data_IF_867881343700
#
_entry.id   IF_867881343700
#
_cell.length_a   1.000
_cell.length_b   1.000
_cell.length_c   1.000
_cell.angle_alpha   90.00
_cell.angle_beta   90.00
_cell.angle_gamma   90.00
#
_symmetry.space_group_name_H-M   'P 1'
#
loop_
_entity.id
_entity.type
_entity.pdbx_description
1 polymer ?
#
# COMPACT_ATOMS: atom_id res chain seq x y z
N UNK A 1 17.85 -19.11 -3.54
CA UNK A 1 18.22 -17.32 -3.25
C UNK A 1 18.14 -16.85 -2.21
N UNK A 2 18.82 -15.85 -1.33
CA UNK A 2 18.54 -15.33 -0.24
C UNK A 2 17.31 -14.65 -0.19
N UNK A 3 16.32 -14.78 0.67
CA UNK A 3 14.99 -13.66 0.77
C UNK A 3 15.70 -12.18 0.24
N UNK A 4 14.86 -11.64 -0.30
CA UNK A 4 14.64 -9.91 -0.04
C UNK A 4 14.32 -9.92 0.66
N UNK A 5 15.39 -8.37 1.53
CA UNK A 5 15.08 -7.71 2.50
C UNK A 5 14.02 -6.27 2.24
N UNK A 6 13.26 -6.52 2.73
CA UNK A 6 12.32 -5.15 2.57
C UNK A 6 11.48 -4.44 3.58
N UNK A 7 12.14 -3.00 3.56
CA UNK A 7 11.93 -1.98 4.54
C UNK A 7 10.25 -1.34 4.26
N UNK A 8 9.41 -1.38 4.83
CA UNK A 8 7.51 -0.97 4.75
C UNK A 8 7.43 -0.04 5.73
N UNK A 9 7.73 1.27 5.26
CA UNK A 9 7.60 2.73 5.91
C UNK A 9 6.57 3.32 5.81
N UNK A 10 5.49 3.51 7.12
CA UNK A 10 4.55 4.85 6.60
C UNK A 10 3.60 3.97 7.58
N UNK A 11 2.58 3.54 6.82
CA UNK A 11 0.77 4.36 8.51
C UNK A 11 0.70 2.24 8.40
N UNK A 12 0.43 2.24 9.71
CA UNK A 12 0.07 1.16 10.34
C UNK A 12 -1.43 1.27 11.11
N UNK A 13 -2.36 0.83 10.75
CA UNK A 13 -3.54 1.21 11.11
C UNK A 13 -3.97 -0.32 11.88
N UNK A 14 -5.32 -0.52 12.68
CA UNK A 14 -6.45 -1.09 13.18
C UNK A 14 -7.94 -0.72 12.52
N UNK A 15 -7.96 -1.45 11.70
CA UNK A 15 -9.31 -1.41 10.62
C UNK A 15 -10.41 -2.51 11.63
N UNK A 16 -11.74 -1.73 12.30
CA UNK A 16 -12.61 -2.35 13.07
C UNK A 16 -13.60 -2.63 12.15
N UNK A 17 -13.99 -3.68 11.19
CA UNK A 17 -14.96 -3.69 10.06
C UNK A 17 -16.12 -4.05 10.98
N UNK A 18 -17.47 -3.22 10.58
CA UNK A 18 -18.59 -4.20 11.03
C UNK A 18 -19.71 -4.06 9.96
N UNK A 19 -20.54 -5.48 9.59
CA UNK A 19 -21.58 -5.31 8.58
C UNK A 19 -22.60 -6.04 8.58
N UNK A 20 -24.44 -6.53 8.11
CA UNK A 20 -24.25 -5.28 7.26
C UNK A 20 -24.47 -3.90 8.51
N UNK A 21 -24.48 -2.70 7.90
CA UNK A 21 -24.68 -1.60 8.60
C UNK A 21 -25.20 -0.88 7.76
N UNK A 22 -26.74 -0.49 8.09
CA UNK A 22 -27.62 0.53 6.83
C UNK A 22 -27.67 1.52 7.78
N UNK A 23 -27.52 1.73 8.72
CA UNK A 23 -27.47 3.26 9.42
C UNK A 23 -27.18 2.97 10.83
N UNK A 24 -26.39 4.24 11.50
CA UNK A 24 -25.98 4.53 12.68
C UNK A 24 -27.11 4.13 13.57
N UNK A 25 -27.54 3.95 14.82
CA UNK A 25 -28.37 3.63 15.50
C UNK A 25 -28.77 5.22 15.95
N UNK A 26 -30.14 5.63 16.07
CA UNK A 26 -30.00 7.03 17.16
C UNK A 26 -30.18 6.64 18.54
N UNK A 27 -29.54 7.75 19.31
CA UNK A 27 -29.73 7.75 20.87
C UNK A 27 -28.55 6.69 20.98
N UNK A 28 -29.76 5.55 22.40
CA UNK A 28 -28.87 4.95 22.40
C UNK A 28 -29.33 3.04 22.41
N UNK A 29 -30.13 3.37 20.65
CA UNK A 29 -30.85 1.95 20.49
C UNK A 29 -29.65 0.93 19.77
N UNK A 30 -29.64 -0.15 19.86
CA UNK A 30 -28.62 -0.88 19.39
C UNK A 30 -28.96 -1.66 18.10
N UNK A 31 -27.78 -1.59 17.21
CA UNK A 31 -28.83 -2.78 15.65
C UNK A 31 -27.94 -3.76 16.11
N UNK A 32 -28.31 -5.00 15.56
CA UNK A 32 -27.33 -6.27 15.18
C UNK A 32 -26.56 -6.42 14.33
N UNK A 33 -25.36 -6.77 14.18
CA UNK A 33 -24.56 -7.13 12.60
C UNK A 33 -24.47 -8.38 13.18
N UNK A 34 -24.29 -8.74 11.56
CA UNK A 34 -23.74 -10.43 11.13
C UNK A 34 -22.03 -10.42 11.58
N UNK A 35 -21.49 -9.31 11.31
CA UNK A 35 -20.26 -10.18 12.20
C UNK A 35 -19.89 -8.51 12.09
N UNK A 36 -18.75 -8.59 12.75
CA UNK A 36 -17.30 -7.73 13.37
C UNK A 36 -16.14 -8.77 13.39
N UNK A 37 -15.04 -7.44 12.58
CA UNK A 37 -13.80 -7.75 12.12
C UNK A 37 -13.04 -7.06 12.98
N UNK A 38 -11.64 -7.41 13.41
CA UNK A 38 -10.78 -6.31 13.44
C UNK A 38 -9.79 -7.20 12.71
N UNK A 39 -8.90 -5.82 11.82
CA UNK A 39 -7.81 -6.38 10.98
C UNK A 39 -6.47 -5.28 10.93
N UNK A 40 -5.90 -5.59 10.63
CA UNK A 40 -4.30 -4.89 10.31
C UNK A 40 -4.47 -4.42 8.73
N UNK A 41 -4.64 -3.20 9.10
CA UNK A 41 -4.38 -2.35 7.61
C UNK A 41 -3.67 -1.20 7.41
N UNK A 42 -3.65 -0.25 6.77
CA UNK A 42 -2.65 0.81 6.18
C UNK A 42 -1.38 0.08 4.88
N UNK A 43 -1.77 1.08 4.13
CA UNK A 43 -0.56 0.72 3.12
C UNK A 43 1.30 -0.17 3.04
N UNK A 44 1.67 0.66 4.56
CA UNK A 44 2.47 0.05 4.49
C UNK A 44 2.67 -1.43 5.26
N UNK A 45 1.81 -1.37 6.74
CA UNK A 45 1.21 -2.92 6.98
C UNK A 45 0.77 -3.68 6.24
N UNK A 46 -0.27 -3.32 5.46
CA UNK A 46 -1.12 -4.34 4.48
C UNK A 46 0.05 -5.14 3.45
N UNK A 47 0.84 -4.06 2.64
CA UNK A 47 2.29 -4.64 1.80
C UNK A 47 3.08 -5.26 2.99
N UNK A 48 3.62 -5.02 3.86
CA UNK A 48 4.44 -6.02 5.06
C UNK A 48 3.83 -7.32 5.38
N UNK A 49 2.33 -7.73 5.35
CA UNK A 49 2.01 -8.70 5.46
C UNK A 49 1.97 -9.99 4.35
N UNK A 50 1.75 -9.07 3.01
CA UNK A 50 1.42 -9.58 2.09
C UNK A 50 2.99 -9.91 1.62
N UNK A 51 4.03 -9.07 1.51
CA UNK A 51 5.14 -9.46 1.41
C UNK A 51 6.23 -10.39 2.22
N UNK A 52 5.97 -10.92 3.33
CA UNK A 52 6.21 -11.86 4.47
C UNK A 52 5.35 -12.75 3.65
N UNK A 53 4.09 -12.79 3.80
CA UNK A 53 3.40 -14.15 3.09
C UNK A 53 4.28 -14.25 1.74
N UNK A 54 4.61 -13.95 0.77
CA UNK A 54 5.00 -13.95 -0.21
C UNK A 54 6.82 -14.13 0.32
N UNK A 55 6.93 -14.48 0.86
CA UNK A 55 8.30 -15.16 1.59
C UNK A 55 9.51 -14.20 1.71
N UNK A 56 9.08 -12.89 1.57
CA UNK A 56 10.57 -11.90 1.53
C UNK A 56 10.62 -11.74 3.23
N UNK A 57 11.88 -11.11 3.57
CA UNK A 57 12.32 -10.64 4.91
C UNK A 57 11.97 -9.30 5.33
N UNK A 58 10.78 -9.58 5.84
CA UNK A 58 10.11 -7.62 6.01
C UNK A 58 10.08 -6.95 6.88
N UNK A 59 10.77 -5.85 7.42
CA UNK A 59 10.83 -4.39 8.69
C UNK A 59 9.80 -3.95 8.47
N UNK A 60 9.00 -3.52 8.83
CA UNK A 60 7.79 -2.59 9.26
C UNK A 60 8.26 -1.74 10.09
N UNK A 61 8.74 -0.31 9.52
CA UNK A 61 8.99 0.91 10.36
C UNK A 61 7.46 1.64 10.23
N UNK A 62 7.65 2.10 11.59
CA UNK A 62 6.33 3.43 11.35
C UNK A 62 6.21 3.54 13.10
N UNK A 63 4.64 4.43 13.28
CA UNK A 63 4.93 4.49 14.55
C UNK A 63 2.93 4.19 15.14
N UNK A 64 3.42 3.49 15.82
CA UNK A 64 1.55 3.09 17.10
C UNK A 64 1.82 3.61 18.35
N UNK A 65 0.98 3.49 19.09
CA UNK A 65 0.66 3.59 20.39
C UNK A 65 0.76 2.87 21.03
N UNK A 66 1.02 3.09 22.59
CA UNK A 66 1.31 2.48 23.82
C UNK A 66 -0.45 1.57 24.23
N UNK A 67 -1.09 1.32 23.57
CA UNK A 67 -1.95 0.73 23.53
C UNK A 67 -2.66 -0.56 23.61
N UNK A 68 -3.75 -1.53 23.41
CA UNK A 68 -3.98 -2.69 22.80
C UNK A 68 -4.12 -2.83 21.67
N UNK A 69 -4.69 -1.55 20.50
CA UNK A 69 -4.68 -1.63 19.05
C UNK A 69 -2.79 -2.05 18.76
N UNK A 70 -2.09 -1.07 19.44
CA UNK A 70 -0.74 -1.06 18.54
C UNK A 70 -0.18 -2.43 19.21
N UNK A 71 -0.59 -3.20 20.58
CA UNK A 71 -0.14 -5.03 20.81
C UNK A 71 -0.87 -5.82 19.85
N UNK A 72 -2.23 -5.58 19.54
CA UNK A 72 -2.62 -6.30 18.17
C UNK A 72 -1.86 -6.26 16.85
N UNK A 73 -1.77 -5.10 16.72
CA UNK A 73 -0.84 -4.78 15.10
C UNK A 73 0.34 -5.36 15.43
N UNK A 74 0.87 -5.14 16.57
CA UNK A 74 2.45 -5.75 16.37
C UNK A 74 2.12 -7.60 16.72
N UNK A 75 1.29 -8.16 17.55
CA UNK A 75 1.32 -9.69 17.61
C UNK A 75 0.71 -10.48 16.04
N UNK A 76 -0.02 -9.25 15.53
CA UNK A 76 -0.54 -9.95 14.40
C UNK A 76 0.47 -10.03 13.12
N UNK A 77 0.90 -8.31 12.81
CA UNK A 77 2.26 -9.09 12.09
C UNK A 77 3.51 -9.72 12.06
N UNK A 78 3.50 -10.16 13.21
CA UNK A 78 4.98 -11.34 13.77
C UNK A 78 3.96 -12.44 13.53
N UNK A 79 2.64 -13.12 13.44
CA UNK A 79 2.23 -14.13 13.36
C UNK A 79 2.89 -14.44 11.84
N UNK A 80 2.77 -13.11 10.76
CA UNK A 80 2.54 -13.28 9.64
C UNK A 80 4.47 -13.46 9.11
N UNK A 81 5.15 -13.33 10.18
CA UNK A 81 6.42 -12.98 9.88
C UNK A 81 7.20 -11.67 9.50
N UNK A 82 6.28 -10.79 9.93
CA UNK A 82 6.99 -9.43 9.71
C UNK A 82 7.55 -9.39 10.79
N UNK A 83 9.19 -8.50 10.87
CA UNK A 83 10.31 -7.97 11.88
C UNK A 83 9.16 -6.57 12.29
N UNK A 84 8.86 -6.40 14.01
CA UNK A 84 8.25 -5.28 13.85
C UNK A 84 9.24 -3.91 14.94
N UNK A 85 10.43 -4.61 15.21
CA UNK A 85 11.37 -4.02 15.72
C UNK A 85 11.92 -2.94 15.84
N UNK A 86 11.48 -1.90 14.07
CA UNK A 86 11.34 -0.53 14.04
C UNK A 86 10.03 -0.13 13.81
N UNK A 87 9.02 -0.97 15.07
CA UNK A 87 7.87 0.23 15.06
C UNK A 87 7.93 0.94 16.75
N UNK A 88 8.22 2.10 16.11
CA UNK A 88 8.36 3.33 17.10
C UNK A 88 6.86 3.20 17.78
N UNK A 89 6.68 3.02 19.27
CA UNK A 89 5.51 3.84 20.18
C UNK A 89 5.95 4.59 20.98
N UNK A 90 4.59 5.69 20.48
CA UNK A 90 4.65 7.11 20.63
C UNK A 90 3.64 7.14 21.96
N UNK A 91 4.25 7.23 23.28
CA UNK A 91 3.80 7.60 24.80
C UNK A 91 2.19 8.65 24.21
N UNK A 92 1.19 8.22 25.04
CA UNK A 92 0.11 9.21 25.05
C UNK A 92 -0.73 9.32 23.83
N UNK A 93 -0.31 8.47 23.03
CA UNK A 93 -1.04 8.73 21.54
C UNK A 93 -1.52 7.62 21.19
N UNK A 94 -2.99 7.26 20.81
CA UNK A 94 -3.70 5.87 20.54
C UNK A 94 -2.91 5.78 19.32
N UNK A 95 -2.69 4.07 19.03
CA UNK A 95 -2.68 3.69 17.84
C UNK A 95 -3.40 4.09 17.00
N UNK A 96 -3.23 4.50 15.34
CA UNK A 96 -4.06 4.78 14.71
C UNK A 96 -4.94 4.00 14.35
N UNK A 97 -6.62 4.38 13.63
CA UNK A 97 -7.96 2.99 13.80
C UNK A 97 -8.25 3.55 12.73
N UNK A 98 -9.54 3.16 12.12
CA UNK A 98 -10.52 3.12 11.78
C UNK A 98 -11.40 2.44 11.79
N UNK A 99 -13.09 2.77 12.20
CA UNK A 99 -13.97 1.95 11.70
C UNK A 99 -14.45 2.25 10.63
N UNK A 100 -15.32 1.19 10.22
CA UNK A 100 -15.53 0.80 8.52
C UNK A 100 -17.02 0.13 8.82
N UNK A 101 -18.30 0.88 8.86
CA UNK A 101 -19.51 0.63 8.96
C UNK A 101 -19.73 -0.34 7.30
N UNK A 102 -19.61 -1.17 7.28
CA UNK A 102 -19.88 -1.45 5.53
C UNK A 102 -21.38 -1.58 5.20
N UNK A 103 -21.97 -1.48 4.01
CA UNK A 103 -23.34 -0.80 4.25
C UNK A 103 -23.62 -2.32 2.85
N UNK A 104 -25.04 -2.84 3.25
CA UNK A 104 -25.40 -3.73 2.50
C UNK A 104 -25.15 -3.85 0.81
N UNK A 105 -24.81 -2.36 0.23
CA UNK A 105 -24.50 -2.43 -1.12
C UNK A 105 -22.83 -2.66 -1.60
N UNK A 106 -21.94 -2.84 0.01
CA UNK A 106 -20.63 -2.75 0.26
C UNK A 106 -20.03 -1.30 -0.38
N UNK A 107 -20.82 -0.56 -0.03
CA UNK A 107 -19.75 0.83 0.45
C UNK A 107 -19.37 1.19 1.79
N UNK A 108 -17.99 1.84 2.05
CA UNK A 108 -17.51 1.67 3.37
C UNK A 108 -17.07 2.67 3.89
N UNK A 109 -18.03 4.07 3.85
CA UNK A 109 -17.55 4.99 4.48
C UNK A 109 -16.63 4.50 6.19
N UNK A 110 -15.10 5.66 5.97
CA UNK A 110 -14.43 5.47 6.70
C UNK A 110 -14.79 6.50 8.16
N UNK A 111 -14.25 6.19 9.75
CA UNK A 111 -14.28 6.56 10.20
C UNK A 111 -12.68 7.03 10.95
N UNK A 112 -11.49 7.85 10.51
CA UNK A 112 -10.55 7.61 11.21
C UNK A 112 -9.83 8.25 11.86
N UNK A 113 -9.24 7.39 12.70
CA UNK A 113 -8.50 8.31 13.80
C UNK A 113 -6.78 8.38 13.24
N UNK A 114 -6.62 9.36 13.08
CA UNK A 114 -4.62 9.54 12.65
C UNK A 114 -3.42 8.77 13.89
N UNK A 115 -4.14 9.34 15.06
CA UNK A 115 -3.23 8.52 15.98
C UNK A 115 -1.56 8.93 16.11
N UNK A 116 -1.22 7.60 16.43
CA UNK A 116 0.16 7.72 15.79
C UNK A 116 0.64 7.69 14.60
N UNK A 117 0.47 7.55 13.58
CA UNK A 117 1.04 7.89 12.72
C UNK A 117 0.94 9.19 12.09
N UNK A 118 0.14 9.79 12.63
CA UNK A 118 0.66 11.59 12.85
C UNK A 118 1.40 11.90 13.35
N UNK A 119 2.11 11.19 14.41
CA UNK A 119 3.35 11.64 15.29
C UNK A 119 4.76 11.01 14.57
N UNK A 120 4.89 10.33 13.28
CA UNK A 120 5.81 9.71 13.11
C UNK A 120 7.05 11.00 12.27
N UNK A 121 8.27 10.90 12.62
CA UNK A 121 8.81 11.79 12.01
C UNK A 121 10.02 10.90 11.54
N UNK A 122 10.78 12.05 10.98
CA UNK A 122 12.01 11.46 10.05
C UNK A 122 13.40 10.77 11.39
N UNK A 123 14.00 11.29 12.74
CA UNK A 123 14.02 10.70 13.78
C UNK A 123 13.55 9.70 14.69
N UNK A 124 12.43 9.05 14.00
CA UNK A 124 11.85 8.03 14.47
C UNK A 124 12.66 6.90 14.05
N UNK A 125 13.03 7.03 12.44
CA UNK A 125 13.66 6.05 12.01
C UNK A 125 15.04 4.97 12.02
N UNK A 126 14.42 3.93 12.02
CA UNK A 126 16.35 3.38 11.94
C UNK A 126 17.02 3.03 10.57
N UNK A 127 17.47 4.12 10.35
CA UNK A 127 18.67 4.63 8.88
C UNK A 127 19.26 3.45 8.56
N UNK A 128 20.16 2.58 9.53
CA UNK A 128 20.89 1.31 9.62
C UNK A 128 20.27 0.09 8.69
N UNK A 129 19.05 -0.16 9.16
CA UNK A 129 17.94 -1.16 8.42
C UNK A 129 17.87 -0.74 6.97
N UNK A 130 17.69 0.30 7.02
CA UNK A 130 16.96 1.00 5.56
C UNK A 130 17.84 1.04 4.63
N UNK A 131 19.44 1.40 5.22
CA UNK A 131 20.71 1.44 4.52
C UNK A 131 21.17 -0.26 4.01
N UNK A 132 20.88 -1.34 4.66
CA UNK A 132 20.58 -3.02 4.50
C UNK A 132 19.94 -3.47 3.95
N UNK A 133 18.59 -2.71 3.05
CA UNK A 133 17.63 -3.57 2.20
C UNK A 133 17.84 -3.38 0.88
N UNK A 134 17.24 -4.37 0.69
CA UNK A 134 17.34 -4.10 -1.00
C UNK A 134 16.33 -3.12 -1.66
N UNK A 135 14.73 -3.21 -0.61
CA UNK A 135 14.04 -2.36 -1.16
C UNK A 135 13.44 -1.39 0.00
N UNK A 136 12.98 0.03 0.25
CA UNK A 136 12.54 0.51 0.97
C UNK A 136 10.86 0.22 0.11
N UNK A 137 9.36 0.34 0.70
CA UNK A 137 8.58 0.71 0.32
C UNK A 137 7.96 1.84 1.29
N UNK A 138 7.96 2.62 0.42
CA UNK A 138 7.03 4.19 1.24
C UNK A 138 5.62 3.71 0.87
N UNK A 139 4.92 3.36 2.07
CA UNK A 139 3.27 3.47 2.51
C UNK A 139 2.50 4.28 2.93
N UNK A 140 1.51 5.06 2.24
CA UNK A 140 0.62 6.00 3.15
C UNK A 140 0.89 7.59 3.44
N UNK A 141 1.59 7.97 2.42
CA UNK A 141 2.13 9.23 2.36
C UNK A 141 0.89 10.28 2.30
N UNK A 142 0.32 11.73 3.07
CA UNK A 142 -0.92 11.99 2.91
C UNK A 142 -1.19 12.11 4.80
N UNK A 143 -1.33 10.99 5.04
CA UNK A 143 -1.63 10.62 6.80
C UNK A 143 -0.46 10.66 7.35
N UNK A 144 0.17 11.02 7.06
CA UNK A 144 1.49 10.87 8.04
C UNK A 144 2.52 12.70 8.62
N UNK A 145 1.10 13.60 8.40
CA UNK A 145 2.03 15.24 8.53
C UNK A 145 2.76 15.83 9.08
N UNK A 146 3.35 14.76 9.99
CA UNK A 146 4.87 15.34 10.41
C UNK A 146 5.47 14.94 9.61
N UNK A 147 5.93 13.62 8.91
CA UNK A 147 6.74 13.15 8.13
C UNK A 147 6.52 12.80 6.67
N UNK A 148 5.06 13.73 6.04
CA UNK A 148 5.09 14.00 4.79
C UNK A 148 5.90 14.96 3.93
N UNK A 149 5.91 15.03 3.06
CA UNK A 149 6.68 15.84 1.85
C UNK A 149 8.58 15.54 2.48
N UNK A 150 9.27 16.74 2.72
CA UNK A 150 10.41 16.93 2.72
C UNK A 150 11.32 15.83 3.73
N UNK A 151 10.79 15.30 5.24
CA UNK A 151 10.94 14.51 5.70
C UNK A 151 10.90 13.17 4.97
N UNK A 152 10.03 12.81 4.26
CA UNK A 152 9.69 11.32 3.51
C UNK A 152 10.72 11.49 2.42
N UNK A 153 10.96 12.60 1.59
CA UNK A 153 11.59 12.64 0.30
C UNK A 153 13.29 12.50 1.17
N UNK A 154 13.50 13.06 2.50
CA UNK A 154 15.34 12.26 2.84
C UNK A 154 14.81 11.05 3.05
N UNK A 155 14.16 10.16 3.53
CA UNK A 155 14.04 8.98 3.85
C UNK A 155 14.61 8.44 2.40
N UNK A 156 14.01 8.79 1.59
CA UNK A 156 13.74 8.31 0.28
C UNK A 156 15.14 8.45 -0.45
N UNK A 157 15.69 10.05 -0.57
CA UNK A 157 16.89 10.13 -1.29
C UNK A 157 18.15 8.95 -0.04
N UNK A 158 17.57 9.02 1.27
CA UNK A 158 18.91 8.34 2.20
C UNK A 158 18.59 6.91 1.32
N UNK A 159 17.69 6.17 1.22
CA UNK A 159 17.90 4.86 0.77
C UNK A 159 18.52 5.09 -0.79
N UNK A 160 18.33 5.84 -1.77
CA UNK A 160 19.16 5.81 -2.92
C UNK A 160 20.20 6.00 -2.95
N UNK A 161 21.05 6.77 -1.90
CA UNK A 161 22.50 7.24 -1.86
C UNK A 161 22.80 5.76 -0.73
N UNK A 162 22.04 4.67 -0.59
CA UNK A 162 22.99 3.73 -0.21
C UNK A 162 22.39 2.14 -1.15
N UNK A 163 21.47 2.27 -2.52
CA UNK A 163 21.83 1.71 -3.31
C UNK A 163 20.55 0.73 -3.17
N UNK A 164 19.52 1.22 -2.48
CA UNK A 164 17.95 0.74 -2.27
C UNK A 164 17.36 1.05 -2.90
N UNK A 165 16.42 0.00 -3.91
CA UNK A 165 15.13 0.59 -4.62
C UNK A 165 14.26 0.88 -3.98
N UNK A 166 13.60 2.25 -4.48
CA UNK A 166 12.13 3.19 -3.72
C UNK A 166 11.17 2.87 -4.67
N UNK A 167 9.87 1.78 -3.58
CA UNK A 167 8.69 2.23 -4.11
C UNK A 167 7.82 3.24 -3.42
N UNK A 168 7.12 3.37 -3.76
CA UNK A 168 5.86 4.58 -3.02
C UNK A 168 4.62 4.33 -3.69
N UNK A 169 3.78 4.31 -2.73
CA UNK A 169 2.31 4.00 -2.54
C UNK A 169 1.56 5.20 -1.96
N UNK A 170 0.90 5.33 -2.17
CA UNK A 170 0.04 6.58 -0.57
C UNK A 170 -1.30 6.38 -0.76
N UNK A 171 -2.01 6.97 0.19
CA UNK A 171 -3.52 7.30 0.31
C UNK A 171 -3.79 8.81 0.06
N UNK A 172 -4.70 8.38 -0.99
CA UNK A 172 -5.02 10.16 -1.22
C UNK A 172 -6.28 10.48 -0.58
N UNK A 173 -6.15 11.84 -0.11
CA UNK A 173 -7.84 12.31 0.43
C UNK A 173 -7.55 13.94 0.06
N UNK A 174 -8.30 14.73 -0.58
CA UNK A 174 -8.31 15.78 -0.76
C UNK A 174 -7.74 16.85 0.80
N UNK A 175 -6.65 17.62 0.26
CA UNK A 175 -5.90 18.57 1.24
C UNK A 175 -4.74 19.26 -0.16
N UNK A 176 -5.46 20.87 0.55
CA UNK A 176 -4.63 22.09 -0.44
C UNK A 176 -2.78 21.24 -1.13
N UNK A 177 -2.27 21.04 -0.13
CA UNK A 177 -0.84 20.76 -0.69
C UNK A 177 -0.25 19.17 -0.55
N UNK A 178 -1.34 18.09 -1.21
CA UNK A 178 -1.23 17.41 -1.44
C UNK A 178 -0.10 16.62 -3.03
N UNK A 179 -0.68 17.75 -3.68
CA UNK A 179 0.53 18.03 -4.80
C UNK A 179 1.59 17.99 -4.67
N UNK A 180 2.50 18.88 -3.66
CA UNK A 180 3.49 19.69 -3.15
C UNK A 180 3.92 18.61 -1.97
N UNK A 181 3.62 17.84 -1.22
CA UNK A 181 3.79 16.63 -0.35
C UNK A 181 4.65 15.73 -1.20
N UNK A 182 3.74 15.44 -2.19
CA UNK A 182 4.19 14.23 -3.05
C UNK A 182 5.08 14.48 -4.33
N UNK A 183 5.12 15.61 -5.12
CA UNK A 183 6.55 16.15 -6.09
C UNK A 183 7.55 16.35 -5.29
N UNK A 184 8.05 16.70 -4.52
CA UNK A 184 9.32 16.40 -3.65
C UNK A 184 9.40 15.36 -3.74
N UNK A 185 9.06 14.47 -3.44
CA UNK A 185 9.41 13.06 -3.27
C UNK A 185 10.05 12.50 -4.45
N UNK A 186 9.37 12.82 -5.38
CA UNK A 186 9.27 11.49 -6.86
C UNK A 186 10.77 11.64 -7.57
N UNK A 187 11.85 12.77 -6.95
CA UNK A 187 13.45 12.58 -7.84
C UNK A 187 13.74 11.32 -7.28
N UNK A 188 13.57 10.83 -6.06
CA UNK A 188 13.96 9.82 -5.20
C UNK A 188 12.86 8.28 -5.31
N UNK A 189 12.15 8.49 -6.10
CA UNK A 189 11.45 7.29 -6.24
C UNK A 189 11.44 6.90 -7.71
N UNK A 190 12.01 5.20 -7.42
CA UNK A 190 11.86 4.32 -8.75
C UNK A 190 10.53 3.82 -9.26
N UNK A 191 9.52 3.64 -8.26
CA UNK A 191 8.31 3.16 -8.76
C UNK A 191 7.37 3.74 -8.06
N UNK A 192 6.47 4.45 -8.56
CA UNK A 192 5.76 5.84 -8.07
C UNK A 192 4.38 4.46 -8.05
N UNK A 193 3.56 4.21 -7.27
CA UNK A 193 2.62 3.11 -7.48
C UNK A 193 0.86 2.97 -6.93
N UNK A 194 0.89 4.64 -7.08
CA UNK A 194 -0.86 4.59 -6.70
C UNK A 194 -1.73 4.59 -7.23
N UNK A 195 -3.28 4.53 -6.65
CA UNK A 195 -4.45 4.34 -7.56
C UNK A 195 -4.21 5.46 -8.88
N UNK A 196 -4.71 5.20 -10.19
CA UNK A 196 -5.49 5.91 -10.81
C UNK A 196 -5.77 7.16 -10.74
N UNK A 197 -6.99 6.82 -10.06
CA UNK A 197 -7.63 7.77 -9.14
C UNK A 197 -7.67 8.83 -8.07
N UNK A 198 -5.97 8.21 -7.62
CA UNK A 198 -5.22 8.62 -6.71
C UNK A 198 -4.30 9.99 -7.03
N UNK A 199 -4.01 9.23 -8.51
CA UNK A 199 -2.90 10.23 -9.06
C UNK A 199 -3.56 11.06 -9.98
N UNK A 200 -4.48 10.94 -10.25
CA UNK A 200 -5.86 11.99 -11.28
C UNK A 200 -5.54 13.29 -9.86
N UNK A 201 -6.56 12.57 -8.86
CA UNK A 201 -6.30 13.91 -7.31
C UNK A 201 -4.89 14.59 -6.99
N UNK A 202 -4.12 14.08 -7.18
CA UNK A 202 -2.89 14.43 -6.95
C UNK A 202 -2.53 15.96 -8.36
N UNK A 203 -2.24 15.12 -9.17
CA UNK A 203 -1.89 16.48 -10.34
C UNK A 203 -3.04 17.19 -10.96
N UNK A 204 -4.14 16.81 -10.65
CA UNK A 204 -5.63 17.31 -11.38
C UNK A 204 -5.60 17.18 -12.94
N UNK A 205 -5.36 16.59 -13.23
CA UNK A 205 -5.10 15.91 -14.93
C UNK A 205 -6.35 14.89 -14.91
N UNK A 206 -6.46 14.47 -16.39
CA UNK A 206 -7.87 13.23 -16.24
C UNK A 206 -6.74 12.26 -17.78
N UNK A 207 -6.14 12.97 -18.26
CA UNK A 207 -5.72 12.23 -19.76
C UNK A 207 -4.93 11.45 -18.96
N UNK A 208 -4.42 9.69 -19.58
CA UNK A 208 -3.54 9.19 -18.34
C UNK A 208 -2.41 9.36 -19.25
N UNK A 209 -1.98 9.68 -20.28
CA UNK A 209 -0.61 10.15 -21.07
C UNK A 209 -0.17 10.93 -20.25
N UNK A 210 -0.90 12.33 -20.10
CA UNK A 210 -0.81 13.31 -19.44
C UNK A 210 -0.06 13.38 -17.62
N UNK A 211 -1.36 12.27 -17.31
CA UNK A 211 -1.03 11.60 -15.37
C UNK A 211 0.44 10.97 -15.46
N UNK A 212 0.92 10.32 -16.42
CA UNK A 212 2.02 9.60 -16.68
C UNK A 212 3.29 10.58 -17.10
N UNK A 213 2.91 11.14 -17.59
CA UNK A 213 4.11 12.27 -18.03
C UNK A 213 4.03 13.12 -16.95
N UNK A 214 3.49 13.54 -16.82
CA UNK A 214 3.52 15.08 -15.17
C UNK A 214 4.37 13.71 -13.85
N UNK A 215 4.14 12.58 -13.62
CA UNK A 215 5.06 11.92 -12.46
C UNK A 215 6.45 11.60 -12.89
N UNK A 216 6.30 11.36 -14.33
CA UNK A 216 7.71 10.71 -14.99
C UNK A 216 8.49 12.37 -15.37
N UNK A 217 8.29 13.86 -15.53
CA UNK A 217 8.72 15.07 -16.10
C UNK A 217 9.11 15.72 -13.96
N UNK A 218 8.02 15.29 -12.62
CA UNK A 218 8.50 15.56 -11.41
C UNK A 218 9.83 14.38 -11.05
N UNK A 219 10.00 13.27 -12.10
CA UNK A 219 11.11 12.75 -11.14
C UNK A 219 10.97 11.27 -11.22
N UNK A 220 9.80 10.77 -11.23
CA UNK A 220 10.02 9.09 -10.99
C UNK A 220 10.17 8.40 -11.97
N UNK A 221 11.01 7.58 -11.83
CA UNK A 221 11.41 6.42 -12.80
C UNK A 221 10.36 5.71 -13.22
N UNK A 222 9.67 5.19 -12.54
CA UNK A 222 8.54 4.57 -12.75
C UNK A 222 7.04 4.62 -12.43
N UNK A 223 5.86 5.25 -13.26
CA UNK A 223 4.71 5.15 -12.30
C UNK A 223 4.13 3.95 -12.78
N UNK A 224 3.56 2.97 -11.92
CA UNK A 224 2.58 2.03 -11.85
C UNK A 224 1.23 2.12 -11.27
N UNK A 225 0.27 2.53 -12.27
CA UNK A 225 -1.11 3.06 -11.61
C UNK A 225 -1.84 1.71 -11.60
N UNK A 226 -2.69 1.45 -10.23
CA UNK A 226 -3.23 0.76 -10.15
C UNK A 226 -4.99 0.99 -10.40
N UNK A 227 -5.42 0.20 -11.46
CA UNK A 227 -6.29 1.11 -11.99
C UNK A 227 -7.83 -0.38 -11.80
N UNK A 228 -8.33 -0.72 -10.66
CA UNK A 228 -9.39 -1.28 -10.61
C UNK A 228 -9.25 -2.74 -11.81
N UNK A 229 -10.54 -2.58 -11.87
CA UNK A 229 -11.12 -3.88 -13.27
C UNK A 229 -10.59 -3.79 -14.32
N UNK A 230 -9.99 -2.38 -14.83
CA UNK A 230 -9.06 -2.62 -16.02
C UNK A 230 -7.28 -2.39 -15.58
N UNK A 231 -7.01 -3.36 -14.87
CA UNK A 231 -5.94 -3.65 -14.65
C UNK A 231 -5.00 -2.57 -13.93
N UNK A 232 -3.56 -2.34 -14.74
CA UNK A 232 -2.94 -1.90 -14.54
C UNK A 232 -1.89 -1.37 -15.62
N UNK A 233 -1.31 0.01 -15.37
CA UNK A 233 -0.32 0.74 -16.19
C UNK A 233 1.40 1.05 -15.48
N UNK A 234 2.39 0.78 -16.64
CA UNK A 234 3.52 0.85 -15.75
C UNK A 234 3.98 1.64 -16.55
N UNK A 235 4.67 3.04 -16.67
CA UNK A 235 5.37 3.68 -17.82
C UNK A 235 6.72 4.16 -17.58
N UNK A 236 7.49 4.33 -18.31
CA UNK A 236 8.65 4.66 -18.19
C UNK A 236 9.27 5.42 -19.02
N UNK A 237 10.86 6.44 -19.17
CA UNK A 237 11.29 6.85 -20.39
C UNK A 237 11.96 6.05 -20.63
N UNK A 238 12.25 5.62 -22.02
CA UNK A 238 13.07 4.99 -22.92
C UNK A 238 13.29 5.77 -24.16
N UNK A 239 15.24 6.10 -24.07
CA UNK A 239 15.41 6.84 -25.58
C UNK A 239 14.46 8.23 -25.61
N UNK A 240 14.28 9.28 -24.34
CA UNK A 240 13.33 10.28 -24.50
C UNK A 240 12.14 10.09 -24.94
N UNK A 241 11.23 8.77 -25.10
CA UNK A 241 10.11 8.29 -25.34
C UNK A 241 9.52 7.88 -24.27
N UNK A 242 8.07 8.26 -23.92
CA UNK A 242 7.56 7.81 -22.66
C UNK A 242 6.79 6.13 -23.84
N UNK A 243 7.18 5.25 -22.75
CA UNK A 243 6.64 3.76 -22.67
C UNK A 243 6.16 3.21 -22.18
N UNK A 244 4.36 2.75 -22.32
CA UNK A 244 3.83 2.31 -21.63
C UNK A 244 3.50 0.64 -21.76
N UNK A 245 3.60 -0.02 -20.74
CA UNK A 245 3.13 -1.42 -20.53
C UNK A 245 1.90 -2.12 -20.18
N UNK A 246 0.78 -2.11 -20.53
CA UNK A 246 -0.52 -2.70 -19.57
C UNK A 246 -0.68 -4.69 -19.36
N UNK A 247 -1.39 -3.91 -18.07
CA UNK A 247 -1.73 -5.10 -17.67
C UNK A 247 -3.13 -5.49 -17.14
N UNK A 248 -4.17 -6.78 -18.20
CA UNK A 248 -5.04 -6.55 -17.63
C UNK A 248 -5.64 -7.15 -16.08
N UNK A 249 -6.22 -6.77 -15.55
CA UNK A 249 -7.07 -7.74 -14.03
C UNK A 249 -7.16 -8.91 -14.42
N UNK A 250 -7.66 -9.64 -13.10
CA UNK A 250 -8.48 -11.29 -13.32
C UNK A 250 -9.59 -11.48 -13.50
N UNK A 251 -9.87 -12.45 -13.54
CA UNK A 251 -11.20 -12.77 -13.61
C UNK A 251 -11.86 -13.40 -12.67
N UNK A 252 -12.34 -12.43 -11.49
CA UNK A 252 -12.42 -13.16 -10.60
C UNK A 252 -14.27 -12.47 -9.40
N UNK A 253 -14.68 -12.84 -8.37
CA UNK A 253 -15.41 -12.87 -8.00
C UNK A 253 -14.90 -11.52 -6.95
N UNK A 254 -15.64 -10.53 -6.51
CA UNK A 254 -15.25 -9.30 -5.84
C UNK A 254 -16.10 -9.42 -4.28
N UNK A 255 -15.37 -9.55 -3.37
CA UNK A 255 -16.34 -9.38 -2.27
C UNK A 255 -15.58 -8.41 -1.47
N UNK A 256 -14.07 -7.51 -1.28
CA UNK A 256 -13.79 -6.79 -0.84
C UNK A 256 -12.92 -6.27 -1.75
N UNK A 257 -12.83 -5.25 -1.64
CA UNK A 257 -11.75 -4.56 -2.21
C UNK A 257 -10.54 -3.75 -1.20
N UNK A 258 -10.49 -3.88 -0.21
CA UNK A 258 -9.59 -3.44 0.57
C UNK A 258 -8.38 -4.08 1.02
N UNK A 259 -7.46 -3.45 0.80
CA UNK A 259 -5.58 -4.09 0.72
C UNK A 259 -5.24 -4.54 -0.72
N UNK A 260 -6.19 -4.58 -1.89
CA UNK A 260 -6.18 -5.40 -2.93
C UNK A 260 -4.88 -3.91 -3.26
N UNK A 261 -4.79 -2.93 -3.37
CA UNK A 261 -3.75 -1.81 -3.38
C UNK A 261 -2.38 -2.38 -3.08
N UNK A 262 -2.25 -2.77 -1.62
CA UNK A 262 -1.35 -3.41 -0.91
C UNK A 262 -0.54 -4.59 -0.99
N UNK A 263 -1.68 -5.47 -1.73
CA UNK A 263 -1.23 -6.80 -2.19
C UNK A 263 -0.80 -6.80 -3.75
N UNK A 264 -1.01 -5.60 -4.42
CA UNK A 264 -0.34 -5.40 -5.91
C UNK A 264 1.28 -4.73 -5.12
N UNK A 265 1.01 -3.93 -4.75
CA UNK A 265 2.57 -3.36 -4.38
C UNK A 265 3.38 -4.53 -3.81
N UNK A 266 3.20 -5.43 -2.98
CA UNK A 266 3.81 -6.48 -2.83
C UNK A 266 3.85 -7.59 -3.55
N UNK A 267 3.37 -8.02 -4.38
CA UNK A 267 3.19 -9.12 -5.71
C UNK A 267 4.07 -8.57 -6.94
N UNK A 268 4.20 -7.01 -6.79
CA UNK A 268 5.08 -6.40 -8.18
C UNK A 268 6.45 -6.61 -7.50
N UNK A 269 6.80 -5.74 -5.71
CA UNK A 269 8.11 -5.58 -5.08
C UNK A 269 8.78 -7.19 -5.48
N UNK A 270 7.67 -8.03 -5.21
CA UNK A 270 8.32 -9.28 -4.85
C UNK A 270 8.88 -9.21 -6.58
N UNK A 271 8.29 -9.64 -7.38
CA UNK A 271 8.64 -9.85 -8.89
C UNK A 271 9.72 -9.41 -9.18
N UNK A 272 9.77 -8.28 -9.28
CA UNK A 272 11.31 -7.40 -9.13
C UNK A 272 12.54 -7.55 -8.35
N UNK A 273 12.08 -8.18 -7.00
CA UNK A 273 13.12 -9.22 -6.68
C UNK A 273 13.24 -10.25 -6.81
N UNK A 274 12.58 -11.06 -7.75
CA UNK A 274 12.70 -11.90 -8.35
C UNK A 274 13.83 -11.85 -9.53
N UNK A 275 14.29 -10.84 -10.17
CA UNK A 275 14.85 -10.83 -10.89
C UNK A 275 13.32 -10.54 -12.50
N UNK A 276 12.61 -10.24 -12.05
CA UNK A 276 11.46 -10.79 -13.63
C UNK A 276 11.09 -9.02 -13.89
N UNK A 277 11.09 -8.88 -15.54
CA UNK A 277 10.76 -7.55 -16.23
C UNK A 277 9.63 -7.22 -15.37
N UNK A 278 9.30 -5.99 -15.80
CA UNK A 278 8.02 -5.24 -15.60
C UNK A 278 6.52 -5.59 -15.82
N UNK A 279 6.25 -6.37 -17.02
CA UNK A 279 5.30 -6.90 -17.19
C UNK A 279 5.04 -8.26 -16.42
N UNK A 280 6.19 -8.97 -16.47
CA UNK A 280 5.69 -10.07 -15.34
C UNK A 280 5.38 -10.09 -13.92
N UNK A 281 6.12 -8.85 -12.99
CA UNK A 281 6.50 -8.12 -12.22
C UNK A 281 5.00 -7.82 -11.65
N UNK A 282 4.33 -6.97 -12.98
CA UNK A 282 3.11 -6.53 -13.05
C UNK A 282 1.85 -7.47 -12.69
N UNK A 283 2.34 -8.58 -13.61
CA UNK A 283 0.67 -9.95 -13.41
C UNK A 283 0.54 -10.63 -12.00
N UNK A 284 2.47 -10.40 -11.09
CA UNK A 284 2.30 -10.70 -9.87
C UNK A 284 1.49 -9.98 -9.17
N UNK A 285 1.68 -8.85 -9.06
CA UNK A 285 1.03 -7.55 -8.40
C UNK A 285 -0.43 -7.76 -8.58
N UNK A 286 -0.80 -8.27 -10.10
CA UNK A 286 -2.52 -8.18 -9.79
C UNK A 286 -3.07 -9.55 -9.76
N UNK A 287 -2.20 -10.54 -9.43
CA UNK A 287 -2.15 -12.02 -9.02
C UNK A 287 -2.61 -11.67 -7.55
N UNK A 288 -1.68 -11.25 -6.67
CA UNK A 288 -1.65 -10.61 -5.15
C UNK A 288 -3.11 -10.28 -4.80
N UNK A 289 -3.18 -9.09 -5.74
CA UNK A 289 -4.66 -8.51 -5.75
C UNK A 289 -5.63 -8.94 -5.98
N UNK A 290 -5.76 -9.96 -6.71
CA UNK A 290 -6.87 -10.56 -7.27
C UNK A 290 -7.30 -11.67 -6.31
N UNK A 291 -6.11 -12.53 -5.50
CA UNK A 291 -6.45 -13.42 -4.24
C UNK A 291 -6.99 -12.44 -3.20
N UNK A 292 -6.57 -11.66 -2.78
CA UNK A 292 -7.25 -10.19 -1.98
C UNK A 292 -9.12 -10.12 -2.21
N UNK A 293 -9.03 -9.85 -3.82
CA UNK A 293 -10.50 -9.13 -3.83
C UNK A 293 -11.62 -9.97 -3.32
N UNK A 294 -11.01 -11.72 -3.45
CA UNK A 294 -11.87 -12.62 -3.08
C UNK A 294 -12.54 -13.05 -1.47
N UNK A 295 -11.88 -12.11 -0.75
CA UNK A 295 -11.87 -12.23 0.66
C UNK A 295 -12.77 -11.31 1.62
N UNK A 296 -12.77 -11.23 3.19
CA UNK A 296 -13.17 -9.89 3.45
C UNK A 296 -11.55 -9.56 4.49
N UNK A 297 -11.44 -8.11 4.13
CA UNK A 297 -9.98 -7.53 4.95
C UNK A 297 -8.83 -7.35 4.36
N UNK A 298 -7.80 -6.74 4.26
CA UNK A 298 -6.62 -6.28 3.99
C UNK A 298 -5.73 -7.97 3.97
N UNK A 299 -6.18 -8.71 4.92
CA UNK A 299 -4.99 -9.76 5.07
C UNK A 299 -5.51 -11.04 4.32
N UNK A 300 -6.81 -11.04 3.57
CA UNK A 300 -7.27 -12.18 2.91
C UNK A 300 -6.50 -12.97 1.88
N UNK A 301 -7.01 -13.76 1.38
CA UNK A 301 -6.72 -14.87 0.07
C UNK A 301 -5.05 -14.84 -0.35
N UNK A 302 -4.13 -14.39 0.44
CA UNK A 302 -2.56 -14.67 0.15
C UNK A 302 -2.06 -15.78 0.90
N UNK A 303 -1.76 -17.25 0.32
CA UNK A 303 -1.28 -18.21 1.33
C UNK A 303 0.49 -18.01 1.19
N UNK A 304 1.03 -18.37 -0.12
CA UNK A 304 2.26 -18.17 -0.28
C UNK A 304 2.47 -17.73 -1.77
N UNK A 305 3.96 -17.72 -2.31
CA UNK A 305 4.29 -17.78 -3.13
C UNK A 305 4.06 -18.25 -4.90
N UNK A 306 4.26 -19.31 -4.42
CA UNK A 306 3.38 -20.64 -5.45
C UNK A 306 2.24 -20.49 -5.50
N UNK A 307 1.41 -20.77 -4.41
CA UNK A 307 -0.06 -20.64 -4.50
C UNK A 307 -0.43 -19.15 -5.63
N UNK A 308 0.41 -17.94 -5.64
CA UNK A 308 0.26 -16.65 -5.94
C UNK A 308 0.46 -16.61 -7.61
N UNK A 309 1.65 -17.48 -7.97
CA UNK A 309 2.31 -17.59 -9.31
C UNK A 309 1.35 -19.14 -10.21
N UNK A 310 0.61 -19.61 -9.33
CA UNK A 310 0.05 -20.66 -9.51
C UNK A 310 -1.36 -20.05 -10.15
N UNK A 311 -2.05 -18.75 -9.63
CA UNK A 311 -3.19 -18.05 -9.53
C UNK A 311 -2.80 -17.44 -10.63
N UNK A 312 -1.75 -16.56 -10.99
CA UNK A 312 -1.22 -15.71 -11.60
C UNK A 312 -1.50 -16.55 -13.14
N UNK A 313 -0.94 -17.51 -13.65
CA UNK A 313 -0.41 -18.62 -14.42
C UNK A 313 -2.13 -19.52 -14.71
N UNK A 314 -3.08 -19.42 -14.20
CA UNK A 314 -4.33 -20.14 -14.25
C UNK A 314 -5.31 -19.20 -14.46
N UNK A 315 -5.44 -18.22 -13.83
CA UNK A 315 -7.19 -17.09 -13.88
C UNK A 315 -6.82 -16.58 -15.33
N UNK A 316 -7.67 -16.50 -15.67
CA UNK A 316 -8.45 -15.59 -16.75
C UNK A 316 -8.35 -14.42 -16.75
N UNK A 317 -7.51 -13.51 -17.54
CA UNK A 317 -7.38 -11.89 -17.78
C UNK A 317 -8.50 -11.32 -18.23
N UNK A 318 -9.32 -10.63 -17.54
CA UNK A 318 -10.36 -9.65 -18.11
C UNK A 318 -9.83 -9.20 -19.53
N UNK A 319 -11.20 -8.79 -20.67
CA UNK A 319 -10.13 -7.90 -21.51
C UNK A 319 -10.21 -6.33 -21.42
N UNK A 320 -8.98 -6.23 -21.84
CA UNK A 320 -8.42 -4.60 -22.06
C UNK A 320 -9.46 -4.18 -22.97
N UNK A 321 -9.79 -2.89 -22.33
CA UNK A 321 -10.80 -1.94 -22.78
C UNK A 321 -9.44 -1.21 -23.33
N UNK A 322 -10.17 -0.15 -24.69
CA UNK A 322 -9.59 0.35 -25.37
C UNK A 322 -8.85 1.31 -25.30
#
# INVERSE_FOLDING_TARGET
MAKPKIVSLGIHIVDILGRPVSSIPEGQNVALLEEIRITVAGTAAGTSNDLAKLGAEVFAMGAIGEDELGNFLIDTMRRYGVDTSCLVRKPGVQTSATMLPIRPNGERPALHVTGANGELTFEDLNLDVIANADYLHMGGASLVPKFDGEPMARALQYAQEHGVITTFDQVAFQRPDLRDIITVCMPYVDYFMPGYEEAIMMCGLTDRQEVIKFFLDAGAKHTVFKMGGEGSSIAYREDGRIREIRVPALKVPVVDSTGCGDAYCAGFIMGLAMGWDLERSAKLGTAAGGLVIQGLGSDAGIVDLDQTIEFMNTTEPLPMTQ
#
